data_IF_140441279012
#
_entry.id   IF_140441279012
#
_cell.length_a   1.000
_cell.length_b   1.000
_cell.length_c   1.000
_cell.angle_alpha   90.00
_cell.angle_beta   90.00
_cell.angle_gamma   90.00
#
_symmetry.space_group_name_H-M   'P 1'
#
loop_
_entity.id
_entity.type
_entity.pdbx_description
1 polymer ?
#
# COMPACT_ATOMS: atom_id res chain seq x y z
N UNK A 1 -8.76 17.19 1.39
CA UNK A 1 -8.64 16.39 0.03
C UNK A 1 -7.07 16.10 0.22
N UNK A 2 -6.69 14.95 -0.08
CA UNK A 2 -5.06 14.86 -0.51
C UNK A 2 -4.67 15.42 -1.60
N UNK A 3 -3.22 15.89 -1.33
CA UNK A 3 -2.84 16.49 -2.74
C UNK A 3 -2.39 15.55 -3.93
N UNK A 4 -2.89 14.26 -3.13
CA UNK A 4 -2.24 13.13 -5.07
C UNK A 4 -3.43 13.24 -5.70
N UNK A 5 -4.74 13.53 -5.25
CA UNK A 5 -6.05 13.78 -6.29
C UNK A 5 -5.73 15.29 -7.43
N UNK A 6 -4.69 15.24 -7.53
CA UNK A 6 -4.39 16.40 -8.75
C UNK A 6 -3.94 15.62 -9.81
N UNK A 7 -3.58 14.25 -9.68
CA UNK A 7 -3.05 13.52 -10.69
C UNK A 7 -4.68 12.55 -10.98
N UNK A 8 -4.74 11.93 -12.02
CA UNK A 8 -5.26 10.72 -12.86
C UNK A 8 -4.77 9.40 -12.25
N UNK A 9 -5.96 8.95 -12.02
CA UNK A 9 -4.82 6.71 -11.63
C UNK A 9 -3.70 6.69 -12.19
N UNK A 10 -3.77 6.42 -13.87
CA UNK A 10 -2.90 6.54 -14.71
C UNK A 10 -1.80 7.71 -14.13
N UNK A 11 -1.99 8.73 -14.49
CA UNK A 11 -0.55 10.18 -14.25
C UNK A 11 -0.12 9.28 -12.98
N UNK A 12 -0.70 8.83 -11.75
CA UNK A 12 -0.30 8.86 -10.89
C UNK A 12 0.48 7.64 -10.54
N UNK A 13 -0.13 6.78 -10.73
CA UNK A 13 0.59 4.65 -11.30
C UNK A 13 2.26 5.43 -12.33
N UNK A 14 1.73 5.93 -13.63
CA UNK A 14 3.24 6.51 -14.30
C UNK A 14 4.37 6.81 -13.45
N UNK A 15 3.79 8.30 -13.06
CA UNK A 15 4.85 8.85 -11.88
C UNK A 15 5.39 8.18 -10.91
N UNK A 16 4.81 7.10 -10.27
CA UNK A 16 5.67 6.78 -9.14
C UNK A 16 6.23 5.67 -9.69
N UNK A 17 5.63 5.00 -10.82
CA UNK A 17 6.79 4.05 -11.24
C UNK A 17 8.06 4.44 -11.86
N UNK A 18 7.88 5.81 -12.55
CA UNK A 18 8.90 6.07 -13.30
C UNK A 18 10.09 6.92 -12.20
N UNK A 19 9.85 6.84 -11.08
CA UNK A 19 10.26 7.31 -10.28
C UNK A 19 10.24 9.21 -10.19
N UNK A 20 9.25 9.95 -10.60
CA UNK A 20 8.97 11.10 -10.97
C UNK A 20 7.99 11.56 -10.09
N UNK A 21 6.97 10.82 -9.59
CA UNK A 21 6.24 11.49 -8.64
C UNK A 21 6.76 12.22 -7.16
N UNK A 22 6.74 13.65 -7.21
CA UNK A 22 6.72 14.62 -6.22
C UNK A 22 6.82 13.84 -4.81
N UNK A 23 7.53 13.37 -3.98
CA UNK A 23 7.24 12.54 -2.54
C UNK A 23 6.56 13.42 -1.76
N UNK A 24 6.16 14.59 -1.50
CA UNK A 24 5.20 15.07 -0.59
C UNK A 24 3.61 14.85 -1.06
N UNK A 25 3.61 14.32 -2.25
CA UNK A 25 2.29 13.77 -2.60
C UNK A 25 2.15 11.91 -2.31
N UNK A 26 3.42 11.56 -1.74
CA UNK A 26 3.38 9.92 -1.23
C UNK A 26 2.86 9.95 -0.05
N UNK A 27 1.55 10.24 0.40
CA UNK A 27 0.82 10.16 1.55
C UNK A 27 0.34 8.34 1.81
N UNK A 28 -0.05 8.22 3.01
CA UNK A 28 -0.16 6.91 3.05
C UNK A 28 -1.41 6.64 2.48
N UNK A 29 -2.52 7.42 2.56
CA UNK A 29 -3.29 7.20 1.09
C UNK A 29 -3.17 7.03 -0.01
N UNK A 30 -2.40 7.92 -0.28
CA UNK A 30 -1.20 7.99 -1.17
C UNK A 30 -1.01 6.10 -2.18
N UNK A 31 -0.33 5.63 -0.83
CA UNK A 31 0.15 4.32 -1.05
C UNK A 31 -1.14 3.55 -1.51
N UNK A 32 -2.02 3.43 -0.30
CA UNK A 32 -3.28 2.62 -0.43
C UNK A 32 -4.16 3.08 -1.93
N UNK A 33 -4.14 3.99 -2.66
CA UNK A 33 -4.29 4.53 -4.31
C UNK A 33 -3.48 3.37 -4.78
N UNK A 34 -2.30 3.23 -4.81
CA UNK A 34 -1.17 2.46 -5.64
C UNK A 34 -1.90 0.82 -5.73
N UNK A 35 -2.20 0.60 -4.07
CA UNK A 35 -2.35 -0.77 -4.22
C UNK A 35 -3.90 -0.97 -4.60
N UNK A 36 -4.83 -0.12 -4.73
CA UNK A 36 -5.85 -0.29 -5.29
C UNK A 36 -6.03 -0.20 -6.69
N UNK A 37 -5.36 0.23 -7.18
CA UNK A 37 -5.16 0.87 -8.79
C UNK A 37 -4.23 -0.73 -9.59
N UNK A 38 -3.45 -0.89 -8.88
CA UNK A 38 -2.75 -2.40 -8.62
C UNK A 38 -3.93 -4.00 -8.70
N UNK A 39 -4.58 -3.65 -7.44
CA UNK A 39 -5.16 -4.84 -7.18
C UNK A 39 -6.18 -4.88 -8.60
N UNK A 40 -6.61 -3.83 -8.71
CA UNK A 40 -7.68 -3.69 -9.53
C UNK A 40 -7.50 -4.37 -10.94
N UNK A 41 -6.20 -3.71 -11.63
CA UNK A 41 -5.51 -4.01 -12.56
C UNK A 41 -5.27 -5.00 -12.91
N UNK A 42 -4.14 -5.84 -11.74
CA UNK A 42 -3.60 -6.69 -12.30
C UNK A 42 -3.82 -7.86 -11.15
N UNK A 43 -4.61 -7.78 -10.37
CA UNK A 43 -4.76 -8.65 -9.19
C UNK A 43 -3.45 -9.20 -8.00
N UNK A 44 -3.66 -9.42 -7.03
CA UNK A 44 -3.05 -9.14 -5.63
C UNK A 44 -1.39 -9.40 -5.55
N UNK A 45 -1.71 -10.57 -6.24
CA UNK A 45 -0.05 -10.92 -6.13
C UNK A 45 1.09 -10.36 -7.19
N UNK A 46 0.37 -9.82 -8.33
CA UNK A 46 1.35 -8.77 -9.41
C UNK A 46 1.46 -7.61 -8.66
N UNK A 47 -0.19 -7.45 -8.27
CA UNK A 47 0.35 -5.96 -7.52
C UNK A 47 1.53 -6.08 -6.15
N UNK A 48 1.54 -6.92 -5.61
CA UNK A 48 2.72 -7.40 -4.82
C UNK A 48 3.89 -7.21 -4.96
N UNK A 49 4.42 -7.90 -6.39
CA UNK A 49 5.76 -7.85 -7.48
C UNK A 49 5.90 -6.21 -7.49
N UNK A 50 5.09 -5.89 -8.60
CA UNK A 50 5.09 -4.30 -9.01
C UNK A 50 5.42 -2.99 -7.38
N UNK A 51 4.60 -3.39 -7.06
CA UNK A 51 4.42 -2.40 -5.70
C UNK A 51 5.66 -2.56 -4.83
N UNK A 52 6.34 -3.49 -4.63
CA UNK A 52 7.28 -3.81 -4.18
C UNK A 52 8.59 -3.38 -4.63
N UNK A 53 8.87 -3.91 -6.23
CA UNK A 53 9.76 -3.39 -6.55
C UNK A 53 9.62 -1.98 -7.29
N UNK A 54 8.79 -1.07 -7.22
CA UNK A 54 8.49 0.26 -7.53
C UNK A 54 8.77 0.86 -6.45
N UNK A 55 8.06 0.60 -5.11
CA UNK A 55 8.87 1.64 -3.82
C UNK A 55 10.39 1.38 -3.31
N UNK A 56 10.68 0.10 -3.66
CA UNK A 56 12.02 0.28 -3.43
C UNK A 56 13.01 1.06 -4.28
N UNK A 57 12.84 1.03 -5.43
CA UNK A 57 13.35 1.85 -6.34
C UNK A 57 12.85 3.50 -6.12
N UNK A 58 12.08 3.70 -5.76
CA UNK A 58 11.61 5.00 -5.42
C UNK A 58 11.70 5.53 -4.40
N UNK A 59 12.13 4.75 -3.24
CA UNK A 59 12.72 5.68 -2.04
C UNK A 59 14.12 5.68 -2.15
N UNK A 60 15.04 4.55 -3.29
CA UNK A 60 16.34 4.47 -3.64
C UNK A 60 16.68 5.94 -4.38
N UNK A 61 15.48 6.63 -4.82
CA UNK A 61 16.37 7.62 -5.50
C UNK A 61 15.94 8.52 -5.45
N UNK A 62 15.45 8.68 -3.95
CA UNK A 62 15.29 9.61 -3.16
C UNK A 62 16.18 9.54 -1.27
N UNK A 63 17.24 8.61 -2.13
CA UNK A 63 18.52 8.19 -0.56
C UNK A 63 17.86 7.90 0.85
N UNK A 64 15.84 7.34 0.65
CA UNK A 64 15.57 7.21 1.64
C UNK A 64 15.23 5.86 1.78
N UNK A 65 16.26 4.73 1.72
CA UNK A 65 16.32 3.49 1.71
C UNK A 65 15.47 2.69 3.31
N UNK A 66 15.74 3.65 3.97
CA UNK A 66 15.71 2.84 5.00
C UNK A 66 13.55 3.36 5.42
N UNK A 67 12.95 3.62 4.96
CA UNK A 67 11.89 4.38 4.84
C UNK A 67 10.67 2.74 4.11
N UNK A 68 11.53 1.84 3.24
CA UNK A 68 10.66 0.81 2.98
C UNK A 68 10.45 -0.57 4.19
N UNK A 69 9.91 -1.09 4.16
CA UNK A 69 8.86 -1.73 4.74
C UNK A 69 8.35 -3.00 4.14
N UNK A 70 9.22 -3.99 3.98
CA UNK A 70 8.88 -5.19 3.05
C UNK A 70 7.44 -5.75 3.55
N UNK A 71 7.33 -5.77 4.55
CA UNK A 71 5.99 -7.08 5.32
C UNK A 71 5.07 -5.71 5.29
N UNK A 72 5.11 -5.03 5.72
CA UNK A 72 4.24 -3.64 6.14
C UNK A 72 3.51 -3.23 4.65
N UNK A 73 4.45 -3.09 3.77
CA UNK A 73 4.03 -2.67 1.97
C UNK A 73 2.89 -4.16 1.58
N UNK A 74 3.53 -5.29 1.83
CA UNK A 74 2.94 -6.64 1.78
C UNK A 74 1.12 -6.81 2.11
N UNK A 75 1.59 -6.45 3.38
CA UNK A 75 -0.01 -6.12 4.49
C UNK A 75 -0.78 -5.08 4.22
N UNK A 76 -0.20 -4.28 3.46
CA UNK A 76 -1.44 -3.21 3.30
C UNK A 76 -2.14 -3.47 1.78
N UNK A 77 -1.39 -3.83 0.96
CA UNK A 77 -1.43 -4.50 -0.22
C UNK A 77 -2.69 -5.60 -0.44
N UNK A 78 -2.56 -6.80 0.26
CA UNK A 78 -3.68 -7.89 1.23
C UNK A 78 -4.68 -7.15 1.65
N UNK A 79 -4.59 -6.45 2.45
CA UNK A 79 -5.69 -5.36 3.23
C UNK A 79 -6.70 -5.19 2.63
N UNK A 80 -5.80 -4.08 1.02
CA UNK A 80 -6.68 -3.74 0.22
C UNK A 80 -7.30 -4.81 -0.84
N UNK A 81 -6.92 -5.65 -0.75
CA UNK A 81 -7.32 -6.48 -1.82
C UNK A 81 -8.64 -7.35 -1.06
N UNK A 82 -8.12 -7.73 -0.10
CA UNK A 82 -9.88 -8.06 0.69
C UNK A 82 -10.72 -7.45 0.69
N UNK A 83 -10.68 -5.86 0.99
CA UNK A 83 -11.92 -5.07 0.69
C UNK A 83 -12.09 -4.34 -0.89
N UNK A 84 -11.09 -4.85 -1.85
CA UNK A 84 -11.63 -4.43 -2.57
C UNK A 84 -12.58 -5.92 -3.58
N UNK A 85 -12.56 -7.21 -3.16
CA UNK A 85 -13.23 -8.40 -2.95
C UNK A 85 -15.02 -8.05 -2.41
N UNK A 86 -14.79 -7.06 -1.53
CA UNK A 86 -16.11 -7.18 -0.54
C UNK A 86 -16.77 -6.17 -1.13
N UNK A 87 -16.51 -4.82 -1.65
CA UNK A 87 -16.67 -3.86 -2.21
C UNK A 87 -17.42 -3.44 -4.00
N UNK A 88 -18.68 -2.82 -3.93
CA UNK A 88 -18.62 -2.69 -5.29
C UNK A 88 -18.42 -1.51 -5.75
N UNK A 89 -17.14 -0.98 -5.52
CA UNK A 89 -16.78 0.91 -5.39
C UNK A 89 -16.35 0.53 -6.95
N UNK A 90 -16.08 1.36 -7.61
CA UNK A 90 -15.70 1.52 -9.11
C UNK A 90 -14.44 2.54 -9.09
N UNK A 91 -14.48 3.22 -7.90
CA UNK A 91 -13.08 4.23 -8.38
C UNK A 91 -12.56 4.17 -6.05
N UNK A 92 -11.41 4.97 -6.41
CA UNK A 92 -10.51 4.56 -5.13
C UNK A 92 -11.17 5.83 -4.22
N UNK A 93 -11.89 6.51 -4.05
CA UNK A 93 -12.14 7.86 -3.84
C UNK A 93 -13.43 7.37 -2.38
N UNK A 94 -14.54 6.73 -3.18
CA UNK A 94 -15.70 5.72 -2.69
C UNK A 94 -14.91 4.79 -1.79
N UNK A 95 -14.41 3.68 -2.07
CA UNK A 95 -13.60 2.93 -2.07
C UNK A 95 -13.35 2.98 -0.01
N UNK A 96 -12.29 4.36 -0.33
CA UNK A 96 -11.40 4.70 0.60
C UNK A 96 -12.37 5.50 1.89
N UNK A 97 -13.69 5.97 1.49
CA UNK A 97 -14.35 6.49 2.09
C UNK A 97 -15.39 5.63 2.37
N UNK A 98 -15.76 4.85 2.36
CA UNK A 98 -16.56 3.75 2.55
C UNK A 98 -15.64 2.53 3.52
N UNK A 99 -14.32 2.94 3.98
CA UNK A 99 -13.62 1.69 4.78
C UNK A 99 -12.50 2.41 6.10
N UNK A 100 -13.16 3.48 6.17
CA UNK A 100 -11.67 4.27 7.09
C UNK A 100 -10.96 3.93 8.10
N UNK A 101 -11.22 2.06 7.97
CA UNK A 101 -10.19 1.53 8.76
C UNK A 101 -9.02 1.41 8.17
N UNK A 102 -9.06 1.17 6.82
CA UNK A 102 -7.68 1.30 5.95
C UNK A 102 -6.69 2.72 5.96
N UNK A 103 -8.05 3.82 6.18
CA UNK A 103 -7.32 5.19 6.01
C UNK A 103 -6.62 5.90 7.32
N UNK A 104 -7.41 5.15 8.34
CA UNK A 104 -7.23 6.57 10.34
C UNK A 104 -7.57 5.27 10.27
N UNK A 105 -7.36 4.21 10.74
CA UNK A 105 -6.52 2.87 12.23
C UNK A 105 -6.34 1.60 11.60
N UNK A 106 -5.14 2.44 10.38
CA UNK A 106 -4.16 1.40 9.69
C UNK A 106 -3.44 0.14 10.79
N UNK A 107 -3.07 0.55 11.88
CA UNK A 107 -1.99 0.08 12.87
C UNK A 107 -2.82 -0.50 13.68
N UNK A 108 -4.02 -0.61 13.95
CA UNK A 108 -5.23 -1.19 15.07
C UNK A 108 -5.81 -2.55 13.65
N UNK A 109 -5.91 -2.21 12.29
CA UNK A 109 -5.73 -3.20 11.68
C UNK A 109 -5.23 -4.17 11.33
N UNK A 110 -3.74 -3.40 11.32
CA UNK A 110 -2.15 -4.65 10.68
C UNK A 110 -2.25 -5.33 12.57
N UNK A 111 -2.33 -4.91 13.38
CA UNK A 111 -2.26 -5.43 14.70
C UNK A 111 -3.85 -6.56 15.41
N UNK A 112 -4.43 -6.75 14.50
CA UNK A 112 -5.25 -7.54 14.26
C UNK A 112 -4.50 -9.21 13.56
N UNK A 113 -3.69 -9.23 12.49
CA UNK A 113 -3.09 -9.73 11.74
C UNK A 113 -1.55 -10.78 12.35
N UNK A 114 -0.94 -9.35 13.09
CA UNK A 114 0.57 -10.35 13.41
C UNK A 114 0.62 -9.30 15.08
N UNK A 115 1.24 -10.67 15.59
CA UNK A 115 1.36 -10.49 17.48
C UNK A 115 3.20 -9.52 17.40
N UNK A 116 3.81 -9.55 16.38
CA UNK A 116 5.15 -9.20 16.26
C UNK A 116 4.91 -7.74 15.69
N UNK A 117 5.68 -6.70 15.94
CA UNK A 117 5.68 -5.43 15.81
C UNK A 117 6.34 -4.84 14.51
N UNK A 118 6.07 -5.43 13.39
CA UNK A 118 6.41 -5.27 11.94
C UNK A 118 6.44 -4.10 11.69
N UNK A 119 6.85 -2.90 12.28
CA UNK A 119 6.75 -1.34 12.24
C UNK A 119 8.75 -0.82 12.69
N UNK A 120 8.55 -2.12 13.76
CA UNK A 120 9.97 -1.81 14.17
C UNK A 120 11.09 -2.81 13.85
N UNK A 121 10.32 -4.23 13.69
CA UNK A 121 11.30 -5.12 13.30
C UNK A 121 12.01 -5.11 11.97
N UNK A 122 13.39 -5.59 12.22
CA UNK A 122 14.57 -5.68 11.01
C UNK A 122 14.22 -6.94 9.85
N UNK A 123 13.76 -8.26 10.25
CA UNK A 123 13.31 -9.01 10.00
C UNK A 123 12.10 -8.70 8.97
N UNK A 124 11.00 -7.80 9.52
CA UNK A 124 9.80 -7.51 8.80
C UNK A 124 10.04 -6.48 8.08
N UNK A 125 11.35 -5.62 8.31
CA UNK A 125 11.16 -4.75 7.42
C UNK A 125 12.19 -5.27 5.69
N UNK A 126 12.82 -6.21 5.80
CA UNK A 126 13.51 -6.77 4.91
C UNK A 126 13.24 -7.72 4.46
N UNK A 127 12.28 -8.86 4.98
CA UNK A 127 11.63 -9.90 4.30
C UNK A 127 10.08 -10.14 4.59
N UNK A 128 9.63 -10.30 3.88
CA UNK A 128 7.54 -10.69 4.30
C UNK A 128 7.57 -11.90 5.21
N UNK A 129 6.93 -11.23 6.05
CA UNK A 129 6.73 -12.36 7.39
C UNK A 129 5.17 -12.24 7.00
N UNK A 130 4.64 -13.74 6.98
CA UNK A 130 3.27 -14.14 7.03
C UNK A 130 2.72 -13.63 8.30
N UNK A 131 1.27 -13.33 8.63
CA UNK A 131 0.73 -12.87 9.29
C UNK A 131 0.60 -13.97 10.34
N UNK A 132 0.42 -14.26 11.79
CA UNK A 132 0.92 -15.06 12.92
C UNK A 132 -0.52 -15.64 13.50
N UNK A 133 -1.66 -14.13 13.55
CA UNK A 133 -2.71 -14.16 14.02
C UNK A 133 -4.02 -14.56 12.76
N UNK A 134 -4.02 -13.57 11.97
CA UNK A 134 -5.42 -14.09 11.37
C UNK A 134 -4.83 -13.65 10.07
N UNK A 135 -5.00 -14.43 8.49
CA UNK A 135 -4.69 -14.53 7.69
C UNK A 135 -5.90 -12.92 6.74
N UNK A 136 -5.25 -12.45 6.05
CA UNK A 136 -5.80 -11.92 4.89
C UNK A 136 -6.33 -12.29 4.06
N UNK A 137 -7.79 -13.17 3.99
CA UNK A 137 -8.16 -14.16 3.79
C UNK A 137 -9.57 -12.83 2.87
#
# INVERSE_FOLDING_TARGET
MESHYALNDDQFAQQFELCQLNPALFSHEAHLRLAWIHVTRYGVEQAIENICTQLVRFVDSLGARDKYNQTLTVAAIRAVNHFVNKSDCTNFQDFIEQLPRLKYNFKELIACHYQLDIYTSDLARTTYVEPDLLPFS
#
